data_IF_894458655057
#
_entry.id   IF_894458655057
#
_cell.length_a   1.000
_cell.length_b   1.000
_cell.length_c   1.000
_cell.angle_alpha   90.00
_cell.angle_beta   90.00
_cell.angle_gamma   90.00
#
_symmetry.space_group_name_H-M   'P 1'
#
loop_
_entity.id
_entity.type
_entity.pdbx_description
1 polymer ?
#
# COMPACT_ATOMS: atom_id res chain seq x y z
N UNK A 1 2.98 18.13 -17.91
CA UNK A 1 2.62 17.39 -17.07
C UNK A 1 1.31 16.95 -17.03
N UNK A 2 0.94 15.23 -17.02
CA UNK A 2 -0.30 14.59 -16.94
C UNK A 2 -0.78 15.23 -15.64
N UNK A 3 -2.16 14.88 -15.60
CA UNK A 3 -2.78 15.96 -14.08
C UNK A 3 -2.72 14.85 -13.68
N UNK A 4 -2.53 14.30 -12.58
CA UNK A 4 -2.70 12.98 -11.30
C UNK A 4 -4.14 12.92 -11.41
N UNK A 5 -4.55 11.75 -11.21
CA UNK A 5 -5.98 11.23 -10.99
C UNK A 5 -6.01 11.98 -9.34
N UNK A 6 -7.39 12.21 -9.67
CA UNK A 6 -8.14 12.52 -7.85
C UNK A 6 -8.08 11.38 -6.64
N UNK A 7 -7.54 10.60 -7.21
CA UNK A 7 -7.31 9.35 -6.22
C UNK A 7 -6.04 9.85 -5.65
N UNK A 8 -4.97 9.30 -6.57
CA UNK A 8 -3.44 10.08 -6.49
C UNK A 8 -3.38 11.52 -5.49
N UNK A 9 -4.16 12.12 -5.48
CA UNK A 9 -3.94 14.05 -4.65
C UNK A 9 -4.79 13.24 -3.73
N UNK A 10 -5.41 12.33 -3.30
CA UNK A 10 -6.33 12.75 -2.13
C UNK A 10 -5.36 11.65 -1.11
N UNK A 11 -4.36 10.94 -1.61
CA UNK A 11 -3.73 9.96 -0.39
C UNK A 11 -2.28 10.83 -0.54
N UNK A 12 -1.75 11.21 -1.59
CA UNK A 12 -0.46 12.29 -0.90
C UNK A 12 -1.01 13.35 -0.23
N UNK A 13 -2.34 14.23 -0.40
CA UNK A 13 -2.86 14.84 0.36
C UNK A 13 -2.91 14.30 2.30
N UNK A 14 -3.70 13.34 2.31
CA UNK A 14 -3.89 12.80 3.69
C UNK A 14 -2.91 12.25 4.28
N UNK A 15 -1.97 11.59 3.31
CA UNK A 15 -0.67 11.38 3.91
C UNK A 15 0.41 11.94 4.41
N UNK A 16 0.62 13.19 3.30
CA UNK A 16 1.49 14.25 3.52
C UNK A 16 2.67 13.95 2.50
N UNK A 17 2.67 12.88 1.63
CA UNK A 17 3.51 12.43 0.58
C UNK A 17 3.62 12.35 -0.27
N UNK A 18 4.44 12.23 -1.64
CA UNK A 18 4.15 12.11 -3.00
C UNK A 18 4.28 10.89 -3.34
N UNK A 19 3.39 9.95 -4.30
CA UNK A 19 3.56 8.67 -4.43
C UNK A 19 4.57 8.31 -5.29
N UNK A 20 5.27 7.77 -5.24
CA UNK A 20 5.64 5.91 -6.08
C UNK A 20 4.92 6.20 -7.36
N UNK A 21 5.63 6.63 -8.68
CA UNK A 21 5.07 6.64 -10.00
C UNK A 21 4.30 5.09 -10.10
N UNK A 22 5.16 4.03 -10.05
CA UNK A 22 4.25 2.83 -9.99
C UNK A 22 3.03 2.89 -9.24
N UNK A 23 3.39 2.89 -8.04
CA UNK A 23 1.64 3.07 -6.84
C UNK A 23 0.74 3.67 -7.25
N UNK A 24 0.94 4.81 -7.53
CA UNK A 24 0.22 6.07 -8.07
C UNK A 24 -0.28 5.43 -9.55
N UNK A 25 0.27 4.96 -10.72
CA UNK A 25 -0.39 4.00 -11.62
C UNK A 25 -1.31 2.94 -10.98
N UNK A 26 -1.09 2.13 -10.25
CA UNK A 26 -1.85 1.68 -9.79
C UNK A 26 -3.14 1.66 -9.03
N UNK A 27 -3.24 3.34 -8.39
CA UNK A 27 -4.04 3.40 -7.91
C UNK A 27 -5.40 4.45 -8.81
N UNK A 28 -4.56 4.64 -9.93
CA UNK A 28 -5.49 5.37 -11.63
C UNK A 28 -5.92 4.31 -12.38
N UNK A 29 -5.45 2.90 -12.06
CA UNK A 29 -5.78 1.96 -12.65
C UNK A 29 -6.74 1.00 -12.02
N UNK A 30 -6.41 0.86 -11.11
CA UNK A 30 -7.60 -0.47 -9.62
C UNK A 30 -8.00 0.48 -9.22
N UNK A 31 -7.17 1.85 -8.28
CA UNK A 31 -7.95 2.41 -6.91
C UNK A 31 -7.48 1.07 -5.88
N UNK A 32 -8.37 0.02 -5.91
CA UNK A 32 -8.21 -0.94 -4.56
C UNK A 32 -8.10 -2.32 -5.50
N UNK A 33 -7.20 -2.99 -5.44
CA UNK A 33 -7.34 -4.76 -6.08
C UNK A 33 -7.70 -5.84 -4.98
N UNK A 34 -8.70 -6.62 -5.08
CA UNK A 34 -9.22 -7.89 -4.18
C UNK A 34 -9.23 -8.94 -5.01
N UNK A 35 -8.71 -10.05 -4.53
CA UNK A 35 -9.48 -11.07 -4.99
C UNK A 35 -10.07 -11.94 -3.58
N UNK A 36 -10.71 -13.37 -3.58
CA UNK A 36 -11.25 -14.11 -2.54
C UNK A 36 -9.77 -14.00 -1.55
N UNK A 37 -8.13 -14.20 -2.16
CA UNK A 37 -6.97 -14.41 -1.31
C UNK A 37 -6.84 -13.62 -1.03
N UNK A 38 -6.31 -12.23 -1.73
CA UNK A 38 -5.40 -11.11 -1.14
C UNK A 38 -6.26 -9.57 -1.81
N UNK A 39 -6.05 -8.73 -0.77
CA UNK A 39 -6.59 -7.16 -0.79
C UNK A 39 -5.58 -6.42 -0.96
N UNK A 40 -4.77 -5.68 -1.59
CA UNK A 40 -3.99 -4.64 -2.33
C UNK A 40 -4.88 -3.40 -1.56
N UNK A 41 -4.22 -2.95 -0.82
CA UNK A 41 -5.38 -1.58 0.00
C UNK A 41 -4.51 -0.42 -0.99
N UNK A 42 -5.40 0.77 -1.32
CA UNK A 42 -5.54 1.65 -2.23
C UNK A 42 -6.32 2.64 -1.77
N UNK A 43 -7.34 3.41 -2.83
CA UNK A 43 -8.29 4.37 -2.38
C UNK A 43 -9.48 4.43 -3.61
N UNK A 44 -10.71 4.67 -3.47
CA UNK A 44 -11.30 4.50 -3.72
C UNK A 44 -12.57 5.61 -3.32
N UNK A 45 -13.08 6.91 -4.05
CA UNK A 45 -14.07 7.55 -3.92
C UNK A 45 -15.03 7.53 -2.64
N UNK A 46 -15.32 6.52 -3.67
CA UNK A 46 -16.39 5.68 -2.37
C UNK A 46 -16.34 5.57 -1.03
N UNK A 47 -15.11 5.48 -0.90
CA UNK A 47 -14.67 5.40 0.95
C UNK A 47 -15.03 6.65 1.65
N UNK A 48 -14.84 7.68 1.10
CA UNK A 48 -14.73 9.14 1.37
C UNK A 48 -14.12 9.30 2.37
N UNK A 49 -14.27 9.67 3.46
CA UNK A 49 -13.23 10.16 4.59
C UNK A 49 -13.28 8.48 5.63
N UNK A 50 -13.27 7.53 5.15
CA UNK A 50 -13.39 6.37 6.13
C UNK A 50 -11.90 5.89 6.30
N UNK A 51 -11.46 5.82 7.46
CA UNK A 51 -10.24 5.15 7.44
C UNK A 51 -10.74 3.70 7.84
N UNK A 52 -11.11 3.10 7.27
CA UNK A 52 -11.87 1.67 6.90
C UNK A 52 -11.26 0.94 5.76
N UNK A 53 -10.48 -0.38 6.75
CA UNK A 53 -9.72 -1.19 5.12
C UNK A 53 -10.62 -1.12 4.15
N UNK A 54 -9.81 -1.54 2.90
CA UNK A 54 -8.75 -1.23 2.40
C UNK A 54 -8.17 -0.15 1.87
N UNK A 55 -8.76 1.11 2.75
CA UNK A 55 -7.87 2.07 2.47
C UNK A 55 -6.56 2.30 2.84
N UNK A 56 -5.53 2.58 1.94
CA UNK A 56 -4.32 3.09 2.66
C UNK A 56 -3.89 3.76 3.19
N UNK A 57 -5.08 4.96 2.91
CA UNK A 57 -4.83 5.85 4.30
C UNK A 57 -5.00 5.91 5.53
N UNK A 58 -6.44 4.81 5.72
CA UNK A 58 -6.20 3.87 7.18
C UNK A 58 -5.64 3.59 7.83
N UNK A 59 -5.18 2.51 6.85
CA UNK A 59 -4.21 1.45 7.00
C UNK A 59 -2.86 1.90 7.54
N UNK A 60 -2.52 2.76 6.79
CA UNK A 60 -0.84 3.91 6.86
C UNK A 60 -1.03 4.38 8.25
N UNK A 61 -2.03 5.30 8.31
CA UNK A 61 -2.24 6.03 9.35
C UNK A 61 -2.24 5.65 10.20
N UNK A 62 -3.27 4.72 10.99
CA UNK A 62 -3.27 3.88 11.97
C UNK A 62 -2.49 3.08 12.61
N UNK A 63 -2.02 2.71 11.56
CA UNK A 63 -1.03 1.21 12.48
C UNK A 63 0.75 1.83 11.88
N UNK A 64 1.01 3.09 11.75
CA UNK A 64 2.56 3.70 11.89
C UNK A 64 2.92 3.19 13.20
N UNK A 65 2.62 3.88 14.13
CA UNK A 65 3.25 3.38 15.42
C UNK A 65 3.29 1.88 15.67
N UNK A 66 2.72 1.13 15.36
CA UNK A 66 2.00 -0.70 15.79
C UNK A 66 3.43 -1.25 15.23
N UNK A 67 3.49 -0.94 13.61
CA UNK A 67 4.60 -1.37 12.79
C UNK A 67 6.03 -0.89 12.47
N UNK A 68 5.78 0.08 13.31
CA UNK A 68 7.03 0.95 13.14
C UNK A 68 7.31 1.67 11.85
N UNK A 69 6.47 2.06 11.24
CA UNK A 69 5.73 2.24 9.76
C UNK A 69 6.87 4.20 9.60
N UNK A 70 8.09 4.15 8.82
CA UNK A 70 8.70 5.51 8.50
C UNK A 70 7.85 6.45 7.63
N UNK A 71 7.94 7.92 8.14
CA UNK A 71 7.02 8.50 7.18
C UNK A 71 6.81 8.41 6.16
N UNK A 72 7.47 7.93 5.06
CA UNK A 72 7.20 7.42 3.14
C UNK A 72 6.83 6.12 3.62
N UNK A 73 6.77 5.23 4.51
CA UNK A 73 6.14 4.08 4.54
C UNK A 73 4.59 4.13 4.30
N UNK A 74 4.05 3.05 3.33
CA UNK A 74 2.79 2.82 3.36
C UNK A 74 2.54 1.69 3.39
N UNK A 75 1.57 0.95 4.37
CA UNK A 75 1.31 -0.24 4.26
C UNK A 75 0.02 -0.91 3.37
N UNK A 76 0.43 -1.54 2.29
CA UNK A 76 -0.24 -1.97 1.31
C UNK A 76 -0.89 -3.08 1.37
N UNK A 77 -0.91 -3.88 2.18
CA UNK A 77 -1.59 -5.14 2.57
C UNK A 77 -1.30 -6.05 3.70
N UNK A 78 -2.14 -6.68 4.37
CA UNK A 78 -1.63 -7.94 5.26
C UNK A 78 -1.58 -9.22 4.25
N UNK A 79 -0.24 -9.80 5.14
CA UNK A 79 -0.22 -11.16 4.40
C UNK A 79 -1.01 -12.20 4.86
N UNK A 80 -0.58 -13.35 4.34
CA UNK A 80 -1.56 -14.32 5.07
C UNK A 80 -1.29 -14.75 6.30
N UNK A 81 0.08 -14.72 6.83
CA UNK A 81 0.65 -14.50 8.14
C UNK A 81 -0.06 -13.19 8.95
N UNK A 82 -1.08 -13.15 9.85
CA UNK A 82 -1.76 -12.06 10.66
C UNK A 82 -0.61 -11.87 11.02
N UNK A 83 0.40 -11.94 11.48
CA UNK A 83 1.94 -11.27 11.98
C UNK A 83 2.47 -10.13 10.97
N UNK A 84 1.86 -10.63 10.30
CA UNK A 84 3.01 -9.66 8.83
C UNK A 84 2.27 -8.76 8.52
N UNK A 85 2.80 -7.19 7.78
CA UNK A 85 1.95 -6.61 6.66
C UNK A 85 2.95 -6.35 5.53
N UNK A 86 2.49 -5.65 4.04
CA UNK A 86 3.27 -5.92 3.04
C UNK A 86 3.17 -4.14 3.07
N UNK A 87 4.66 -3.20 2.73
CA UNK A 87 4.41 -2.00 2.98
C UNK A 87 5.80 -1.62 1.84
N UNK A 88 5.27 -0.69 1.31
CA UNK A 88 5.73 0.18 0.27
C UNK A 88 6.62 0.94 1.34
N UNK A 89 7.83 0.51 0.49
CA UNK A 89 8.85 1.67 0.47
C UNK A 89 8.53 3.27 -0.70
N UNK A 90 7.86 4.19 -0.56
CA UNK A 90 7.72 5.05 -1.08
C UNK A 90 8.80 5.62 -1.92
N UNK A 91 9.90 5.56 -1.42
CA UNK A 91 11.13 6.38 -1.82
C UNK A 91 11.76 5.73 -2.68
N UNK A 92 12.07 4.58 -2.70
CA UNK A 92 12.54 3.41 -3.39
C UNK A 92 11.71 2.75 -4.37
N UNK A 93 10.71 2.29 -3.95
CA UNK A 93 9.47 1.65 -4.78
C UNK A 93 9.55 0.19 -4.13
N UNK A 94 10.47 -0.14 -3.55
CA UNK A 94 10.26 -1.39 -2.87
C UNK A 94 9.78 -2.03 -1.76
N UNK A 95 9.23 -3.43 -1.80
CA UNK A 95 8.03 -3.92 -1.20
C UNK A 95 8.65 -4.89 0.11
N UNK A 96 8.76 -4.41 1.07
CA UNK A 96 9.12 -5.51 2.58
C UNK A 96 7.83 -5.60 3.42
N UNK A 97 7.88 -7.02 4.04
CA UNK A 97 7.06 -7.54 4.68
C UNK A 97 7.80 -6.86 6.00
N UNK A 98 7.06 -6.28 7.01
CA UNK A 98 7.45 -6.49 8.48
C UNK A 98 6.20 -6.57 9.65
N UNK A 99 6.42 -7.35 11.27
CA UNK A 99 5.99 -7.40 12.00
C UNK A 99 6.01 -6.55 13.17
N UNK A 100 4.99 -6.90 13.92
CA UNK A 100 5.11 -5.39 15.19
C UNK A 100 6.35 -5.27 16.12
N UNK A 101 7.37 -6.45 15.52
CA UNK A 101 9.18 -6.25 16.44
C UNK A 101 9.92 -5.13 15.47
N UNK A 102 8.82 -5.05 14.20
CA UNK A 102 10.16 -4.41 13.45
C UNK A 102 10.79 -5.08 12.63
N UNK A 103 10.66 -6.22 12.69
CA UNK A 103 11.42 -7.12 11.53
C UNK A 103 11.12 -6.71 10.45
N UNK A 104 12.33 -6.44 9.21
CA UNK A 104 11.92 -6.40 7.83
C UNK A 104 12.44 -7.04 7.37
N UNK A 105 11.71 -7.80 6.54
CA UNK A 105 12.44 -8.75 4.86
C UNK A 105 11.53 -8.33 3.67
N UNK A 106 12.80 -7.91 2.98
CA UNK A 106 12.75 -7.15 1.56
C UNK A 106 11.68 -8.80 0.21
N UNK A 107 10.76 -8.05 0.00
CA UNK A 107 9.91 -9.18 -0.58
C UNK A 107 9.80 -9.02 -2.02
N UNK A 108 10.42 -8.12 -2.82
CA UNK A 108 10.21 -7.59 -3.89
C UNK A 108 10.75 -5.83 -4.41
N UNK A 109 11.64 -6.07 -4.97
CA UNK A 109 12.73 -4.94 -5.38
C UNK A 109 12.02 -3.60 -6.11
N UNK A 110 10.64 -4.06 -6.60
CA UNK A 110 9.64 -2.83 -6.67
C UNK A 110 8.04 -3.26 -6.56
N UNK A 111 7.24 -2.52 -6.56
CA UNK A 111 5.81 -2.73 -6.49
C UNK A 111 5.18 -3.24 -7.32
N UNK A 112 5.68 -3.11 -8.89
CA UNK A 112 5.33 -3.69 -10.06
C UNK A 112 5.76 -5.00 -9.57
N UNK A 113 6.40 -5.23 -9.08
CA UNK A 113 7.15 -6.79 -9.41
C UNK A 113 6.16 -7.38 -8.24
N UNK A 114 6.43 -7.22 -7.22
CA UNK A 114 5.69 -7.23 -5.76
C UNK A 114 3.76 -7.59 -6.80
N UNK A 115 3.42 -6.94 -7.04
CA UNK A 115 2.13 -6.64 -7.72
C UNK A 115 1.79 -7.68 -8.63
N UNK A 116 3.20 -7.70 -9.50
CA UNK A 116 2.60 -8.88 -10.57
C UNK A 116 2.55 -10.54 -10.38
N UNK A 117 3.55 -10.28 -8.81
CA UNK A 117 3.36 -11.84 -7.85
C UNK A 117 1.95 -12.24 -7.15
N UNK A 118 1.54 -11.60 -6.72
CA UNK A 118 0.04 -11.11 -6.22
C UNK A 118 -0.69 -11.41 -7.25
N UNK A 119 -0.86 -11.01 -8.80
CA UNK A 119 -1.95 -11.10 -9.09
C UNK A 119 -1.78 -12.01 -10.03
N UNK A 120 -0.41 -12.84 -10.12
CA UNK A 120 -0.23 -14.51 -10.39
C UNK A 120 -0.69 -15.62 -9.67
N UNK A 121 -0.66 -15.70 -8.73
CA UNK A 121 -0.27 -16.25 -6.84
C UNK A 121 -1.19 -16.31 -6.12
N UNK A 122 -2.11 -14.95 -6.02
CA UNK A 122 -2.80 -14.77 -4.80
C UNK A 122 -1.35 -14.54 -3.67
N UNK A 123 -0.71 -14.76 -3.83
CA UNK A 123 0.93 -14.77 -3.25
C UNK A 123 0.88 -14.76 -1.69
N UNK A 124 1.30 -15.78 -0.89
CA UNK A 124 2.28 -16.61 -0.23
C UNK A 124 2.28 -15.86 1.17
#
# INVERSE_FOLDING_TARGET
MALKSRRVQTVEKELGVVLHPQYASFLDQYGVYRTPEVTVYGYLETFGNTIMLPSVIGATAQRRAVYHLGPNHLLIAHTEDSDYVAVLDNDTGEVFETDINGERTVVAPSFDEWFAMVRKRGYI
#
